data_IF_682554129918
#
_entry.id   IF_682554129918
#
_cell.length_a   1.000
_cell.length_b   1.000
_cell.length_c   1.000
_cell.angle_alpha   90.00
_cell.angle_beta   90.00
_cell.angle_gamma   90.00
#
_symmetry.space_group_name_H-M   'P 1'
#
loop_
_entity.id
_entity.type
_entity.pdbx_description
1 polymer ?
#
# COMPACT_ATOMS: atom_id res chain seq x y z
N UNK A 1 3.96 16.78 -32.26
CA UNK A 1 4.94 15.45 -32.50
C UNK A 1 4.38 14.52 -31.99
N UNK A 2 4.12 13.25 -32.44
CA UNK A 2 4.29 12.12 -32.03
C UNK A 2 5.08 11.83 -30.59
N UNK A 3 5.08 11.68 -29.27
CA UNK A 3 5.86 11.51 -28.13
C UNK A 3 5.96 9.69 -28.50
N UNK A 4 7.12 9.35 -27.99
CA UNK A 4 7.59 7.73 -28.00
C UNK A 4 6.58 7.36 -26.65
N UNK A 5 6.60 6.35 -26.72
CA UNK A 5 6.17 4.99 -25.70
C UNK A 5 7.20 5.42 -24.62
N UNK A 6 8.12 5.50 -24.68
CA UNK A 6 9.14 5.64 -23.74
C UNK A 6 9.08 7.16 -23.26
N UNK A 7 8.82 8.22 -23.55
CA UNK A 7 8.33 9.15 -22.92
C UNK A 7 6.89 9.19 -22.19
N UNK A 8 6.15 8.39 -22.83
CA UNK A 8 5.27 8.49 -22.03
C UNK A 8 5.13 7.36 -20.59
N UNK A 9 6.22 6.58 -20.57
CA UNK A 9 6.65 5.31 -19.37
C UNK A 9 7.45 6.41 -18.51
N UNK A 10 8.25 7.14 -19.21
CA UNK A 10 9.03 8.41 -18.17
C UNK A 10 8.13 9.28 -17.55
N UNK A 11 6.96 9.66 -18.18
CA UNK A 11 5.47 10.89 -17.25
C UNK A 11 4.91 9.47 -15.93
N UNK A 12 4.98 8.50 -16.28
CA UNK A 12 4.31 7.51 -15.88
C UNK A 12 5.02 7.38 -14.75
N UNK A 13 6.16 6.57 -14.48
CA UNK A 13 7.03 6.64 -13.68
C UNK A 13 7.30 7.71 -13.10
N UNK A 14 7.66 9.25 -13.20
CA UNK A 14 7.41 10.58 -12.67
C UNK A 14 6.35 10.43 -11.58
N UNK A 15 5.36 10.30 -12.10
CA UNK A 15 4.08 10.35 -11.45
C UNK A 15 4.09 9.53 -10.50
N UNK A 16 4.03 7.92 -10.68
CA UNK A 16 3.41 6.45 -10.13
C UNK A 16 4.66 6.55 -8.79
N UNK A 17 5.92 6.59 -9.28
CA UNK A 17 7.03 6.91 -8.13
C UNK A 17 7.83 7.13 -7.54
N UNK A 18 8.20 8.49 -8.28
CA UNK A 18 8.76 9.53 -7.81
C UNK A 18 7.21 10.39 -6.92
N UNK A 19 6.05 10.43 -7.02
CA UNK A 19 5.11 10.83 -6.74
C UNK A 19 4.71 12.62 -7.26
N UNK A 20 5.21 12.73 -8.51
CA UNK A 20 4.92 14.36 -8.56
C UNK A 20 3.83 14.86 -9.06
N UNK A 21 3.15 15.63 -9.35
CA UNK A 21 2.05 15.94 -9.52
C UNK A 21 2.04 15.73 -11.43
N UNK A 22 0.77 15.73 -11.71
CA UNK A 22 0.69 15.37 -12.94
C UNK A 22 1.39 16.21 -13.95
N UNK A 23 1.20 17.50 -13.73
CA UNK A 23 1.60 18.57 -14.36
C UNK A 23 3.22 18.78 -14.40
N UNK A 24 3.84 18.22 -13.10
CA UNK A 24 5.20 18.53 -12.66
C UNK A 24 5.98 16.91 -13.79
N UNK A 25 5.68 15.93 -13.65
CA UNK A 25 5.72 15.04 -14.75
C UNK A 25 5.67 15.47 -16.02
N UNK A 26 4.76 15.99 -16.62
CA UNK A 26 4.09 16.23 -17.80
C UNK A 26 5.39 17.66 -18.17
N UNK A 27 5.76 18.67 -17.51
CA UNK A 27 6.87 19.52 -17.58
C UNK A 27 8.55 18.69 -17.41
N UNK A 28 8.77 17.73 -16.52
CA UNK A 28 10.14 16.95 -16.65
C UNK A 28 10.18 16.48 -17.45
N UNK A 29 9.18 15.92 -18.22
CA UNK A 29 9.88 15.13 -20.05
C UNK A 29 9.20 15.68 -21.22
N UNK A 30 9.03 17.52 -21.02
CA UNK A 30 8.55 18.44 -21.98
C UNK A 30 7.24 17.57 -22.74
N UNK A 31 6.39 17.41 -22.08
CA UNK A 31 5.19 17.08 -23.00
C UNK A 31 3.84 17.64 -22.42
N UNK A 32 2.85 18.08 -23.34
CA UNK A 32 1.78 19.03 -22.57
C UNK A 32 1.09 18.11 -21.79
N UNK A 33 0.55 19.31 -20.66
CA UNK A 33 -0.15 18.46 -19.80
C UNK A 33 -1.72 17.71 -20.28
N UNK A 34 -2.05 18.58 -21.44
CA UNK A 34 -3.37 17.71 -21.74
C UNK A 34 -2.95 16.18 -22.27
N UNK A 35 -1.70 15.98 -22.89
CA UNK A 35 -1.45 14.61 -23.23
C UNK A 35 -1.04 14.08 -22.86
N UNK A 36 -0.63 14.08 -21.48
CA UNK A 36 -0.17 13.46 -19.98
C UNK A 36 -1.58 13.39 -19.59
N UNK A 37 -2.98 13.70 -19.55
CA UNK A 37 -4.03 13.55 -19.07
C UNK A 37 -4.61 12.51 -19.85
N UNK A 38 -4.38 12.53 -20.73
CA UNK A 38 -5.16 11.98 -22.24
C UNK A 38 -4.94 10.29 -21.69
N UNK A 39 -2.92 9.71 -21.83
CA UNK A 39 -2.36 8.74 -21.56
C UNK A 39 -2.56 8.21 -20.13
N UNK A 40 -2.89 9.11 -19.19
CA UNK A 40 -3.26 8.48 -17.92
C UNK A 40 -4.88 8.03 -18.03
N UNK A 41 -5.87 8.75 -18.88
CA UNK A 41 -6.90 7.89 -19.07
C UNK A 41 -7.14 6.73 -20.01
N UNK A 42 -6.22 7.08 -20.87
CA UNK A 42 -6.20 5.72 -21.98
C UNK A 42 -5.45 4.56 -20.99
N UNK A 43 -4.47 4.46 -20.70
CA UNK A 43 -3.69 3.27 -19.79
C UNK A 43 -5.06 3.00 -18.72
N UNK A 44 -5.80 4.00 -17.91
CA UNK A 44 -6.58 3.03 -16.98
C UNK A 44 -7.88 2.50 -18.01
N UNK A 45 -8.39 2.95 -18.99
CA UNK A 45 -8.84 1.90 -20.16
C UNK A 45 -8.15 0.20 -20.18
N UNK A 46 -7.09 0.51 -20.45
CA UNK A 46 -6.20 -0.59 -20.80
C UNK A 46 -5.83 -1.48 -19.81
N UNK A 47 -6.95 -0.86 -18.61
CA UNK A 47 -6.51 -1.48 -17.04
C UNK A 47 -5.00 -1.13 -16.30
N UNK A 48 -3.97 -0.31 -16.36
CA UNK A 48 -3.13 0.25 -16.31
C UNK A 48 -3.90 1.88 -15.29
N UNK A 49 -4.01 1.47 -13.93
CA UNK A 49 -4.56 2.59 -13.35
C UNK A 49 -2.71 3.49 -12.79
N UNK A 50 -3.04 4.08 -13.21
CA UNK A 50 -1.85 5.11 -12.37
C UNK A 50 -1.87 5.84 -11.22
N UNK A 51 -3.18 6.11 -11.05
CA UNK A 51 -3.75 6.60 -9.51
C UNK A 51 -3.57 5.27 -8.74
N UNK A 52 -4.03 4.55 -9.01
CA UNK A 52 -3.99 2.93 -7.77
C UNK A 52 -2.66 2.27 -7.94
N UNK A 53 -1.88 2.63 -9.16
CA UNK A 53 -0.47 2.40 -9.01
C UNK A 53 -0.08 3.35 -8.13
N UNK A 54 0.05 4.46 -7.77
CA UNK A 54 0.72 5.87 -7.72
C UNK A 54 -0.07 5.66 -5.68
N UNK A 55 -0.57 5.12 -5.33
CA UNK A 55 -1.27 4.92 -4.08
C UNK A 55 -0.69 3.41 -3.61
N UNK A 56 -0.68 2.49 -4.62
CA UNK A 56 0.04 1.34 -4.49
C UNK A 56 1.78 1.07 -3.61
N UNK A 57 2.46 2.54 -4.49
CA UNK A 57 3.28 2.98 -4.07
C UNK A 57 3.86 3.35 -2.54
N UNK A 58 2.73 4.40 -2.62
CA UNK A 58 2.99 5.07 -1.25
C UNK A 58 2.68 4.24 -0.41
N UNK A 59 1.74 3.24 -0.39
CA UNK A 59 1.33 2.22 0.55
C UNK A 59 2.83 1.04 0.76
N UNK A 60 3.27 0.88 -0.10
CA UNK A 60 4.99 -0.29 -0.02
C UNK A 60 6.13 0.59 0.44
N UNK A 61 5.94 1.72 0.04
CA UNK A 61 7.48 3.05 0.58
C UNK A 61 6.93 2.94 2.14
N UNK A 62 6.03 2.46 3.13
CA UNK A 62 6.06 2.61 4.45
C UNK A 62 4.90 3.87 4.99
N UNK A 63 5.24 5.04 4.46
CA UNK A 63 4.95 6.25 5.07
C UNK A 63 3.00 6.18 5.59
N UNK A 64 2.12 5.84 4.52
CA UNK A 64 0.59 5.61 5.15
C UNK A 64 0.76 4.62 6.22
N UNK A 65 1.43 3.19 6.00
CA UNK A 65 1.22 1.93 6.60
C UNK A 65 2.10 2.86 8.39
N UNK A 66 3.08 3.19 8.26
CA UNK A 66 3.92 3.48 9.75
C UNK A 66 3.35 4.68 10.03
N UNK A 67 2.04 5.64 9.59
CA UNK A 67 1.19 6.79 10.11
C UNK A 67 0.18 6.24 10.98
N UNK A 68 -0.17 5.22 10.07
CA UNK A 68 -1.38 4.40 10.67
C UNK A 68 -0.84 3.44 11.99
N UNK A 69 0.09 2.77 12.10
CA UNK A 69 1.01 2.12 13.22
C UNK A 69 1.32 2.50 14.02
N UNK A 70 1.18 3.95 13.87
CA UNK A 70 2.30 5.15 14.81
C UNK A 70 0.43 5.37 15.62
N UNK A 71 -0.37 5.53 14.49
CA UNK A 71 -1.65 6.57 15.53
C UNK A 71 -2.29 5.38 16.00
N UNK A 72 -2.37 4.00 15.46
CA UNK A 72 -2.28 2.80 16.37
C UNK A 72 -2.05 2.36 17.57
N UNK A 73 -0.48 2.19 17.74
CA UNK A 73 0.40 2.09 19.08
C UNK A 73 -0.63 3.67 19.89
N UNK A 74 -0.40 4.98 19.31
CA UNK A 74 -1.73 5.97 20.40
C UNK A 74 -2.59 5.53 20.69
N UNK A 75 -3.23 5.04 20.11
CA UNK A 75 -4.61 4.71 20.44
C UNK A 75 -4.77 3.32 21.38
N UNK A 76 -3.96 2.35 21.21
CA UNK A 76 -4.28 1.06 21.71
C UNK A 76 -3.16 1.93 23.45
N UNK A 77 -2.46 2.97 23.34
CA UNK A 77 -1.64 3.26 24.45
C UNK A 77 -3.26 4.14 25.43
N UNK A 78 -3.77 4.75 24.98
CA UNK A 78 -4.87 5.82 25.46
C UNK A 78 -5.82 4.72 26.11
N UNK A 79 -6.31 3.35 25.45
CA UNK A 79 -6.99 2.51 25.47
C UNK A 79 -6.75 1.73 26.77
N UNK A 80 -5.63 1.78 27.05
CA UNK A 80 -4.73 1.26 28.36
C UNK A 80 -5.10 1.98 29.61
N UNK A 81 -4.48 3.10 29.19
CA UNK A 81 -4.85 4.16 30.19
C UNK A 81 -6.26 4.45 30.67
N UNK A 82 -7.40 4.21 29.93
CA UNK A 82 -8.42 4.85 30.21
C UNK A 82 -8.69 3.20 31.08
N UNK A 83 -8.97 1.89 30.67
CA UNK A 83 -9.16 0.89 31.22
C UNK A 83 -8.55 1.13 32.57
N UNK A 84 -7.24 1.60 33.29
CA UNK A 84 -6.49 1.50 34.23
C UNK A 84 -7.59 2.74 35.05
N UNK A 85 -7.42 3.58 34.44
CA UNK A 85 -8.50 4.79 35.01
C UNK A 85 -9.84 4.37 35.60
N UNK A 86 -10.12 3.91 34.68
CA UNK A 86 -11.35 3.11 35.01
C UNK A 86 -11.47 1.98 36.33
N UNK A 87 -10.44 1.37 36.19
CA UNK A 87 -10.43 0.36 37.40
C UNK A 87 -10.18 0.73 38.47
N UNK A 88 -8.94 1.89 38.62
CA UNK A 88 -8.45 2.46 39.74
C UNK A 88 -9.64 3.78 40.43
N UNK A 89 -10.45 3.93 39.65
CA UNK A 89 -11.62 5.02 40.08
C UNK A 89 -12.14 3.97 41.54
N UNK A 90 -12.00 5.21 42.60
CA UNK A 90 -12.44 4.70 44.06
C UNK A 90 -14.22 5.43 44.39
N UNK A 91 -14.43 6.49 43.58
CA UNK A 91 -15.52 7.24 43.63
C UNK A 91 -16.61 7.16 42.79
N UNK A 92 -16.22 5.95 41.89
CA UNK A 92 -17.48 5.50 40.62
C UNK A 92 -18.61 4.59 41.03
N UNK A 93 -19.43 4.87 40.75
CA UNK A 93 -20.78 3.74 41.26
C UNK A 93 -20.43 2.93 40.42
N UNK A 94 -20.67 1.55 40.78
CA UNK A 94 -20.62 0.44 40.68
C UNK A 94 -21.26 0.35 38.59
N UNK A 95 -22.84 1.08 38.67
CA UNK A 95 -23.43 1.15 37.51
C UNK A 95 -22.45 1.59 36.14
N UNK A 96 -21.91 2.95 37.02
CA UNK A 96 -21.29 3.89 36.01
C UNK A 96 -20.07 3.19 35.26
N UNK A 97 -19.11 2.20 36.50
CA UNK A 97 -18.51 1.55 36.54
C UNK A 97 -18.08 0.43 34.99
N UNK A 98 -19.65 -0.38 35.34
CA UNK A 98 -20.04 -1.38 34.34
C UNK A 98 -20.39 -0.61 32.93
N UNK A 99 -20.54 0.28 32.81
CA UNK A 99 -20.84 1.29 31.50
C UNK A 99 -19.51 1.22 30.97
N UNK A 100 -18.56 2.40 30.98
CA UNK A 100 -17.51 2.81 31.40
C UNK A 100 -16.72 1.33 30.66
N UNK A 101 -16.47 0.73 31.31
CA UNK A 101 -15.88 -0.77 30.73
C UNK A 101 -16.81 -1.63 29.29
N UNK A 102 -17.97 -1.41 28.92
CA UNK A 102 -19.07 -1.81 28.10
C UNK A 102 -18.14 -0.75 26.79
N UNK A 103 -18.32 0.85 27.44
CA UNK A 103 -18.14 1.45 26.37
C UNK A 103 -16.73 1.37 25.54
N UNK A 104 -16.09 1.40 26.87
CA UNK A 104 -14.25 1.01 26.19
C UNK A 104 -14.58 -0.51 25.36
N UNK A 105 -15.16 -1.41 25.51
CA UNK A 105 -14.93 -3.07 24.74
C UNK A 105 -15.35 -2.43 23.55
N UNK A 106 -16.14 -2.00 23.25
CA UNK A 106 -17.72 -1.31 21.76
C UNK A 106 -16.48 -0.85 21.53
N UNK A 107 -15.84 -0.12 21.69
CA UNK A 107 -14.89 1.38 21.17
C UNK A 107 -13.59 0.35 20.35
N UNK A 108 -13.19 -0.28 21.37
CA UNK A 108 -12.05 -1.52 21.24
C UNK A 108 -12.47 -2.61 19.68
N UNK A 109 -13.57 -2.67 19.56
CA UNK A 109 -13.87 -3.64 19.03
C UNK A 109 -14.29 -3.12 17.57
N UNK A 110 -14.64 -1.83 17.82
CA UNK A 110 -15.27 -1.07 16.21
C UNK A 110 -13.49 -0.49 15.62
N UNK A 111 -12.43 -0.16 16.94
CA UNK A 111 -11.16 0.09 16.19
C UNK A 111 -10.65 -1.21 15.53
N UNK A 112 -10.71 -2.75 15.90
CA UNK A 112 -10.33 -3.83 15.68
C UNK A 112 -10.92 -4.31 14.08
N UNK A 113 -11.91 -3.46 14.08
CA UNK A 113 -12.80 -3.47 12.79
C UNK A 113 -12.05 -2.82 11.36
N UNK A 114 -12.10 -1.31 11.72
CA UNK A 114 -11.21 -0.44 11.13
C UNK A 114 -10.28 -0.87 10.64
N UNK A 115 -9.14 -1.16 11.51
CA UNK A 115 -7.54 -1.82 11.75
C UNK A 115 -7.82 -3.22 10.70
N UNK A 116 -8.46 -4.04 10.79
CA UNK A 116 -8.77 -4.95 9.29
C UNK A 116 -9.49 -4.77 8.24
N UNK A 117 -9.61 -3.27 8.09
CA UNK A 117 -10.21 -2.94 6.83
C UNK A 117 -8.91 -1.97 6.44
N UNK A 118 -8.27 -1.11 6.86
CA UNK A 118 -7.07 -0.48 6.98
C UNK A 118 -5.94 -1.50 6.58
N UNK A 119 -5.59 -2.45 7.13
CA UNK A 119 -4.55 -3.39 7.26
C UNK A 119 -5.64 -4.85 6.14
N UNK A 120 -5.71 -4.73 5.32
CA UNK A 120 -6.24 -5.99 4.35
C UNK A 120 -5.26 -6.97 4.95
N UNK A 121 -4.97 -8.19 5.40
CA UNK A 121 -4.67 -9.19 5.54
C UNK A 121 -4.23 -9.61 4.04
N UNK A 122 -3.61 -8.46 3.37
CA UNK A 122 -3.07 -9.09 2.09
C UNK A 122 -1.91 -9.96 2.90
N UNK A 123 -1.44 -11.15 2.62
CA UNK A 123 -0.20 -11.77 3.11
C UNK A 123 0.47 -10.89 2.10
N UNK A 124 1.72 -10.67 2.80
CA UNK A 124 2.55 -9.50 1.58
C UNK A 124 3.11 -10.20 0.91
N UNK A 125 3.96 -11.90 1.61
CA UNK A 125 4.73 -12.85 1.50
C UNK A 125 3.83 -12.95 -0.02
N UNK A 126 2.56 -13.45 0.07
CA UNK A 126 1.80 -14.17 -0.88
C UNK A 126 1.62 -13.34 -1.97
N UNK A 127 1.74 -11.93 -2.01
CA UNK A 127 1.38 -11.08 -3.02
C UNK A 127 2.51 -10.70 -3.83
N UNK A 128 4.32 -10.88 -3.04
CA UNK A 128 5.03 -10.98 -3.05
C UNK A 128 5.28 -11.87 -4.16
N UNK A 129 4.69 -13.59 -4.09
CA UNK A 129 5.03 -14.56 -4.70
C UNK A 129 4.08 -14.82 -5.98
N UNK A 130 3.22 -13.80 -5.53
CA UNK A 130 2.50 -13.87 -6.83
C UNK A 130 3.02 -12.86 -8.00
N UNK A 131 3.72 -11.70 -7.31
CA UNK A 131 4.44 -10.92 -8.35
C UNK A 131 5.84 -11.76 -9.05
N UNK A 132 6.19 -12.32 -8.39
CA UNK A 132 7.53 -13.84 -9.00
C UNK A 132 6.35 -14.02 -9.66
N UNK A 133 5.97 -14.76 -9.86
CA UNK A 133 4.92 -16.14 -10.59
C UNK A 133 4.75 -15.16 -12.11
N UNK A 134 3.82 -14.05 -11.77
CA UNK A 134 3.52 -12.88 -12.94
C UNK A 134 4.36 -12.21 -13.73
N UNK A 135 5.60 -12.21 -13.15
CA UNK A 135 7.07 -12.10 -13.84
C UNK A 135 7.53 -13.23 -15.20
N UNK A 136 7.71 -14.14 -13.80
CA UNK A 136 8.31 -15.27 -14.77
C UNK A 136 7.14 -15.67 -15.85
N UNK A 137 6.06 -15.25 -15.86
CA UNK A 137 4.64 -15.93 -16.80
C UNK A 137 4.90 -15.15 -18.26
N UNK A 138 5.27 -13.81 -17.78
CA UNK A 138 5.41 -12.29 -18.64
C UNK A 138 6.80 -12.58 -19.42
N UNK A 139 7.84 -13.06 -19.10
CA UNK A 139 9.14 -13.27 -19.72
C UNK A 139 8.73 -14.66 -20.55
N UNK A 140 8.24 -15.77 -19.87
CA UNK A 140 7.87 -16.23 -20.90
C UNK A 140 7.46 -16.49 -22.28
N UNK A 141 6.14 -15.42 -22.10
CA UNK A 141 5.15 -14.96 -22.93
C UNK A 141 6.06 -14.11 -23.65
N UNK A 142 6.90 -13.36 -23.76
CA UNK A 142 7.62 -12.08 -24.62
C UNK A 142 8.70 -11.98 -24.59
N UNK A 143 9.55 -12.59 -23.71
CA UNK A 143 10.84 -12.85 -23.87
C UNK A 143 11.14 -14.43 -23.27
N UNK A 144 11.03 -15.39 -24.32
CA UNK A 144 10.95 -16.54 -24.13
C UNK A 144 12.70 -16.85 -24.36
N UNK A 145 13.50 -16.11 -24.67
CA UNK A 145 14.92 -16.25 -24.38
C UNK A 145 15.90 -16.21 -23.09
N UNK A 146 14.99 -15.46 -22.51
CA UNK A 146 15.22 -15.10 -20.72
C UNK A 146 14.87 -15.48 -20.06
N UNK A 147 13.85 -16.75 -19.93
CA UNK A 147 12.99 -17.34 -19.12
C UNK A 147 13.41 -18.23 -18.56
N UNK A 148 14.88 -19.11 -18.52
CA UNK A 148 15.36 -19.87 -18.34
C UNK A 148 16.50 -19.25 -16.98
N UNK A 149 17.38 -18.14 -17.67
CA UNK A 149 18.43 -17.12 -16.48
C UNK A 149 17.12 -16.57 -15.55
N UNK A 150 15.79 -15.98 -15.88
CA UNK A 150 15.31 -15.54 -15.08
C UNK A 150 14.23 -16.53 -13.79
N UNK A 151 14.19 -17.99 -14.36
CA UNK A 151 14.18 -18.95 -13.43
C UNK A 151 15.12 -19.12 -12.24
N UNK A 152 16.22 -19.50 -12.68
CA UNK A 152 17.84 -19.56 -12.34
C UNK A 152 17.67 -18.14 -10.69
N UNK A 153 17.40 -16.99 -11.38
CA UNK A 153 17.64 -16.25 -10.58
C UNK A 153 16.45 -15.59 -9.22
N UNK A 154 15.31 -16.48 -9.79
CA UNK A 154 14.19 -16.31 -8.74
C UNK A 154 14.42 -17.16 -8.08
N UNK A 155 15.01 -18.52 -8.05
CA UNK A 155 15.16 -19.50 -6.63
C UNK A 155 15.95 -18.98 -5.95
N UNK A 156 16.89 -18.29 -6.08
CA UNK A 156 17.48 -17.66 -4.83
C UNK A 156 17.19 -16.35 -4.65
N UNK A 157 16.47 -15.65 -5.72
CA UNK A 157 15.61 -14.35 -4.92
C UNK A 157 14.37 -14.94 -4.09
N UNK A 158 13.73 -15.82 -4.26
CA UNK A 158 12.66 -16.12 -3.86
C UNK A 158 13.07 -16.26 -1.97
N UNK A 159 14.20 -16.61 -1.32
CA UNK A 159 14.55 -17.04 -0.26
C UNK A 159 14.47 -15.30 0.62
N UNK A 160 15.50 -14.31 -0.17
CA UNK A 160 15.46 -13.07 0.18
C UNK A 160 13.86 -12.22 0.25
N UNK A 161 12.69 -12.79 -0.47
CA UNK A 161 12.00 -12.54 -0.40
C UNK A 161 10.88 -13.09 0.98
N UNK A 162 11.25 -14.47 1.32
CA UNK A 162 10.73 -15.14 2.40
C UNK A 162 11.26 -13.96 3.13
N UNK A 163 12.54 -13.64 3.47
CA UNK A 163 13.12 -12.77 4.37
C UNK A 163 12.71 -11.56 4.96
N UNK A 164 12.12 -11.20 3.51
CA UNK A 164 11.68 -9.59 3.60
C UNK A 164 10.05 -9.48 3.92
N UNK A 165 9.34 -10.87 3.77
CA UNK A 165 8.14 -10.17 4.15
C UNK A 165 7.01 -11.74 4.50
N UNK A 166 7.82 -12.68 5.14
CA UNK A 166 7.67 -13.83 5.95
C UNK A 166 7.78 -13.56 7.23
#
# INVERSE_FOLDING_TARGET
MAHSDDTRRAVRAAYVFDQLGLEIAAVKHDVPVATARRWKAEARRAGDDWDKARSAQMIAGGGIEDVVRQTLAVMVQQTQAAAEAIQGAENMEPLAKVQAIASLADSHTKMAAVLKRLMPETDRLAVALDVIRRLLEFTKARYPGNAAGLAEMLEAFGEEVVKAYG
#
